data_IF_506375525301
#
_entry.id   IF_506375525301
#
_cell.length_a   1.000
_cell.length_b   1.000
_cell.length_c   1.000
_cell.angle_alpha   90.00
_cell.angle_beta   90.00
_cell.angle_gamma   90.00
#
_symmetry.space_group_name_H-M   'P 1'
#
loop_
_entity.id
_entity.type
_entity.pdbx_description
1 polymer ?
#
# COMPACT_ATOMS: atom_id res chain seq x y z
N UNK A 1 43.18 -13.91 6.19
CA UNK A 1 42.64 -15.18 5.39
C UNK A 1 40.97 -14.93 5.71
N UNK A 2 40.50 -14.88 4.53
CA UNK A 2 39.03 -14.76 4.26
C UNK A 2 38.02 -14.23 5.51
N UNK A 3 37.50 -13.11 5.33
CA UNK A 3 36.72 -12.67 3.80
C UNK A 3 35.14 -13.21 4.27
N UNK A 4 34.44 -12.00 3.80
CA UNK A 4 33.23 -12.61 3.48
C UNK A 4 31.86 -13.28 4.31
N UNK A 5 31.21 -12.41 4.66
CA UNK A 5 29.94 -12.01 4.04
C UNK A 5 29.06 -10.90 4.45
N UNK A 6 29.20 -10.58 3.46
CA UNK A 6 28.49 -8.96 3.47
C UNK A 6 27.36 -9.39 3.23
N UNK A 7 26.23 -9.83 3.94
CA UNK A 7 24.73 -9.49 3.59
C UNK A 7 24.14 -8.65 2.36
N UNK A 8 24.24 -8.89 1.09
CA UNK A 8 23.59 -8.11 0.08
C UNK A 8 22.30 -8.33 -0.02
N UNK A 9 21.37 -7.39 0.31
CA UNK A 9 20.16 -7.03 0.07
C UNK A 9 19.64 -6.50 -0.96
N UNK A 10 19.60 -6.40 -2.14
CA UNK A 10 19.93 -6.16 -3.61
C UNK A 10 18.21 -6.24 -3.52
N UNK A 11 17.06 -5.37 -3.73
CA UNK A 11 16.16 -5.72 -4.49
C UNK A 11 14.83 -6.22 -4.27
N UNK A 12 14.57 -6.37 -3.16
CA UNK A 12 12.94 -6.56 -3.17
C UNK A 12 12.32 -4.83 -2.13
N UNK A 13 12.02 -4.20 -3.15
CA UNK A 13 11.13 -3.07 -2.45
C UNK A 13 9.98 -4.12 -2.75
N UNK A 14 9.48 -3.78 -0.83
CA UNK A 14 8.58 -4.53 -0.66
C UNK A 14 7.36 -3.32 -0.74
N UNK A 15 6.27 -3.59 -1.97
CA UNK A 15 5.50 -3.26 -2.45
C UNK A 15 5.01 -2.56 -1.45
N UNK A 16 4.58 -1.07 -1.27
CA UNK A 16 4.52 -0.26 0.09
C UNK A 16 2.79 0.35 -0.68
N UNK A 17 2.15 0.82 0.18
CA UNK A 17 0.63 1.26 -0.17
C UNK A 17 0.97 2.04 -1.14
N UNK A 18 2.28 3.67 -0.97
CA UNK A 18 2.13 4.76 -1.63
C UNK A 18 2.20 4.40 -2.89
N UNK A 19 3.25 3.37 -3.15
CA UNK A 19 3.56 2.78 -4.67
C UNK A 19 3.05 2.04 -5.31
N UNK A 20 1.69 1.16 -4.23
CA UNK A 20 0.76 0.36 -5.21
C UNK A 20 -0.01 1.33 -5.66
N UNK A 21 -0.86 2.33 -4.42
CA UNK A 21 -1.66 3.09 -5.17
C UNK A 21 -1.32 4.51 -5.99
N UNK A 22 0.14 4.68 -6.35
CA UNK A 22 0.61 5.33 -7.41
C UNK A 22 0.31 4.52 -8.82
N UNK A 23 0.56 3.27 -8.87
CA UNK A 23 0.82 2.35 -9.92
C UNK A 23 -0.82 2.50 -10.28
N UNK A 24 -1.71 1.73 -9.23
CA UNK A 24 -3.29 1.74 -9.44
C UNK A 24 -3.47 3.22 -10.53
N UNK A 25 -3.25 4.64 -9.75
CA UNK A 25 -3.83 5.61 -10.69
C UNK A 25 -3.10 5.78 -11.80
N UNK A 26 -2.08 5.22 -11.77
CA UNK A 26 -1.38 5.31 -13.41
C UNK A 26 -2.42 4.30 -14.26
N UNK A 27 -2.60 3.10 -13.79
CA UNK A 27 -3.07 2.10 -14.51
C UNK A 27 -5.03 2.77 -14.94
N UNK A 28 -5.17 3.31 -14.36
CA UNK A 28 -6.56 3.67 -14.09
C UNK A 28 -6.63 4.69 -15.33
N UNK A 29 -5.18 5.91 -15.32
CA UNK A 29 -5.41 6.75 -16.67
C UNK A 29 -5.02 6.21 -17.76
N UNK A 30 -4.20 5.38 -18.17
CA UNK A 30 -4.27 4.53 -19.08
C UNK A 30 -5.15 3.47 -20.00
N UNK A 31 -6.13 3.18 -19.07
CA UNK A 31 -7.91 2.82 -19.21
C UNK A 31 -8.41 3.72 -19.81
N UNK A 32 -8.30 5.21 -19.32
CA UNK A 32 -9.33 6.32 -19.16
C UNK A 32 -8.96 6.49 -20.81
N UNK A 33 -7.37 6.80 -21.29
CA UNK A 33 -6.54 7.14 -22.07
C UNK A 33 -7.06 6.27 -23.20
N UNK A 34 -8.00 5.15 -23.14
CA UNK A 34 -8.60 4.59 -24.51
C UNK A 34 -7.73 3.99 -25.63
N UNK A 35 -6.66 4.20 -25.68
CA UNK A 35 -5.55 3.88 -26.85
C UNK A 35 -4.85 2.37 -26.48
N UNK A 36 -5.56 1.60 -25.60
CA UNK A 36 -5.02 0.39 -25.21
C UNK A 36 -6.10 -0.83 -26.19
N UNK A 37 -5.21 -1.95 -26.64
CA UNK A 37 -6.28 -3.06 -27.04
C UNK A 37 -6.89 -3.95 -26.04
N UNK A 38 -7.63 -4.56 -26.67
CA UNK A 38 -8.52 -5.21 -25.89
C UNK A 38 -8.27 -6.32 -24.77
N UNK A 39 -6.70 -6.69 -25.13
CA UNK A 39 -6.35 -7.94 -24.38
C UNK A 39 -5.24 -6.63 -23.73
N UNK A 40 -4.92 -5.88 -24.21
CA UNK A 40 -4.10 -4.99 -22.87
C UNK A 40 -5.02 -4.49 -21.74
N UNK A 41 -6.12 -4.20 -22.24
CA UNK A 41 -6.99 -3.26 -21.46
C UNK A 41 -7.44 -4.85 -20.47
N UNK A 42 -7.43 -6.09 -20.43
CA UNK A 42 -7.66 -6.57 -19.80
C UNK A 42 -6.26 -7.07 -18.52
N UNK A 43 -5.66 -7.10 -19.07
CA UNK A 43 -3.75 -7.00 -18.07
C UNK A 43 -3.76 -5.77 -17.19
N UNK A 44 -3.94 -5.04 -17.83
CA UNK A 44 -4.24 -3.80 -17.08
C UNK A 44 -5.56 -3.81 -16.00
N UNK A 45 -6.22 -3.99 -16.41
CA UNK A 45 -7.34 -4.85 -15.15
C UNK A 45 -7.13 -5.94 -14.27
N UNK A 46 -6.24 -6.87 -14.27
CA UNK A 46 -6.04 -7.87 -13.70
C UNK A 46 -5.01 -7.24 -12.93
N UNK A 47 -4.00 -6.45 -12.96
CA UNK A 47 -3.13 -5.33 -12.21
C UNK A 47 -3.62 -4.69 -11.30
N UNK A 48 -4.68 -3.65 -11.78
CA UNK A 48 -5.69 -2.84 -10.78
C UNK A 48 -6.79 -3.53 -9.98
N UNK A 49 -7.00 -4.97 -10.32
CA UNK A 49 -7.36 -5.58 -9.30
C UNK A 49 -6.57 -6.30 -8.17
N UNK A 50 -5.50 -6.65 -8.42
CA UNK A 50 -4.37 -6.78 -7.70
C UNK A 50 -4.11 -5.87 -6.75
N UNK A 51 -3.59 -4.49 -7.20
CA UNK A 51 -3.00 -3.31 -6.83
C UNK A 51 -4.25 -2.63 -5.47
N UNK A 52 -5.49 -2.67 -5.95
CA UNK A 52 -6.68 -2.56 -5.06
C UNK A 52 -6.68 -3.49 -4.00
N UNK A 53 -6.85 -5.03 -4.01
CA UNK A 53 -6.61 -5.27 -3.00
C UNK A 53 -5.01 -5.86 -2.20
N UNK A 54 -4.39 -5.01 -2.71
CA UNK A 54 -3.14 -5.07 -1.85
C UNK A 54 -3.46 -3.69 -0.85
N UNK A 55 -4.09 -2.81 -1.51
CA UNK A 55 -4.00 -1.32 -0.93
C UNK A 55 -4.97 -1.86 0.43
N UNK A 56 -6.51 -2.38 -0.05
CA UNK A 56 -7.42 -2.66 1.01
C UNK A 56 -6.60 -3.46 1.78
N UNK A 57 -5.92 -4.76 1.59
CA UNK A 57 -5.33 -5.33 2.83
C UNK A 57 -4.22 -4.09 4.02
N UNK A 58 -3.43 -3.72 3.05
CA UNK A 58 -2.68 -2.73 3.54
C UNK A 58 -3.37 -1.46 4.60
N UNK A 59 -4.60 -1.13 4.19
CA UNK A 59 -5.53 -0.36 5.05
C UNK A 59 -6.24 -1.04 6.44
N UNK A 60 -6.18 -2.69 5.64
CA UNK A 60 -7.40 -3.24 7.57
C UNK A 60 -5.73 -3.42 8.09
N UNK A 61 -4.90 -3.60 7.83
CA UNK A 61 -3.59 -3.55 8.81
C UNK A 61 -3.59 -2.57 9.86
N UNK A 62 -3.79 -1.06 8.94
CA UNK A 62 -3.29 -0.34 9.35
C UNK A 62 -4.36 0.76 10.79
N UNK A 63 -5.91 0.13 10.04
CA UNK A 63 -7.23 0.01 10.98
C UNK A 63 -7.12 -0.83 12.17
N UNK A 64 -6.85 -2.23 12.00
CA UNK A 64 -6.27 -3.05 12.96
C UNK A 64 -5.10 -2.56 14.27
N UNK A 65 -4.14 -2.33 13.72
CA UNK A 65 -2.85 -1.22 15.18
C UNK A 65 -3.57 -0.28 15.26
N UNK A 66 -4.61 0.84 14.67
CA UNK A 66 -4.87 1.68 15.33
C UNK A 66 -6.02 1.37 16.40
N UNK A 67 -6.82 0.16 16.26
CA UNK A 67 -7.68 0.29 17.39
C UNK A 67 -7.33 -1.15 18.33
N UNK A 68 -6.15 -1.65 17.96
CA UNK A 68 -5.54 -2.04 19.04
C UNK A 68 -4.25 -1.37 19.98
N UNK A 69 -3.93 0.15 19.61
CA UNK A 69 -3.58 1.43 20.70
C UNK A 69 -4.27 2.24 20.96
N UNK A 70 -5.43 2.47 20.21
CA UNK A 70 -6.90 2.66 21.16
C UNK A 70 -7.20 1.91 22.76
N UNK A 71 -7.56 0.51 21.96
CA UNK A 71 -7.57 -0.63 23.51
C UNK A 71 -6.98 -0.25 24.79
N UNK A 72 -5.50 -0.40 24.16
CA UNK A 72 -4.40 -0.43 25.09
C UNK A 72 -4.17 1.02 25.99
N UNK A 73 -4.38 1.82 25.52
CA UNK A 73 -4.10 3.31 26.05
C UNK A 73 -5.58 3.83 27.36
N UNK A 74 -6.05 2.45 28.36
CA UNK A 74 -7.13 2.74 29.02
C UNK A 74 -8.12 3.95 28.73
N UNK A 75 -9.29 2.87 29.46
CA UNK A 75 -11.00 3.79 29.46
C UNK A 75 -11.72 4.19 28.39
N UNK A 76 -11.36 3.99 27.24
CA UNK A 76 -12.52 4.03 26.09
C UNK A 76 -12.50 5.55 25.75
N UNK A 77 -12.03 6.51 26.47
CA UNK A 77 -11.88 8.22 26.33
C UNK A 77 -10.63 8.47 25.69
N UNK A 78 -10.99 8.21 24.20
CA UNK A 78 -10.32 8.87 23.02
C UNK A 78 -10.31 10.48 23.49
N UNK A 79 -9.13 11.23 23.92
CA UNK A 79 -8.81 12.51 24.11
C UNK A 79 -8.10 12.95 22.85
N UNK A 80 -8.61 13.54 22.31
CA UNK A 80 -8.14 13.88 21.01
C UNK A 80 -7.78 15.18 21.77
N UNK A 81 -6.83 15.62 22.42
CA UNK A 81 -6.05 17.06 21.84
C UNK A 81 -6.38 17.77 20.66
N UNK A 82 -7.31 18.74 20.48
CA UNK A 82 -6.62 19.69 19.36
C UNK A 82 -5.29 20.31 19.29
N UNK A 83 -4.76 20.07 18.71
CA UNK A 83 -3.45 20.45 18.38
C UNK A 83 -3.74 22.09 18.46
N UNK A 84 -2.87 22.57 18.99
CA UNK A 84 -3.00 24.00 19.55
C UNK A 84 -1.69 24.34 18.98
N UNK A 85 -2.02 25.49 17.89
CA UNK A 85 -0.43 26.11 17.09
C UNK A 85 0.16 27.00 18.16
#
# INVERSE_FOLDING_TARGET
>A
MVDSKNTENEGEESQTFESAFSQLQDLVKKLEGGALSLEDSLKVFEEGVKLTRFCQQSLTVAEQKVEQLIKIGGDGKIQTKAFEE
#
